data_IF_178914140264
#
_entry.id   IF_178914140264
#
_cell.length_a   1.000
_cell.length_b   1.000
_cell.length_c   1.000
_cell.angle_alpha   90.00
_cell.angle_beta   90.00
_cell.angle_gamma   90.00
#
_symmetry.space_group_name_H-M   'P 1'
#
loop_
_entity.id
_entity.type
_entity.pdbx_description
1 polymer ?
#
# COMPACT_ATOMS: atom_id res chain seq x y z
N UNK A 1 9.01 -9.28 -27.94
CA UNK A 1 8.88 -7.99 -28.18
C UNK A 1 10.48 -7.69 -28.20
N UNK A 2 10.91 -6.63 -28.64
CA UNK A 2 12.19 -5.79 -28.63
C UNK A 2 11.75 -4.65 -27.35
N UNK A 3 12.64 -5.04 -26.16
CA UNK A 3 12.62 -3.97 -25.04
C UNK A 3 13.34 -2.44 -25.52
N UNK A 4 12.82 -1.71 -25.10
CA UNK A 4 13.67 -0.18 -25.29
C UNK A 4 14.70 -0.02 -24.13
N UNK A 5 15.57 -0.62 -23.90
CA UNK A 5 16.53 0.02 -22.84
C UNK A 5 17.19 1.21 -23.05
N UNK A 6 17.35 2.27 -23.45
CA UNK A 6 17.73 3.75 -23.39
C UNK A 6 16.68 4.57 -22.63
N UNK A 7 15.01 3.78 -23.49
CA UNK A 7 13.54 4.52 -22.64
C UNK A 7 13.65 3.78 -21.21
N UNK A 8 13.92 2.92 -21.34
CA UNK A 8 13.75 2.04 -19.67
C UNK A 8 14.48 2.47 -18.62
N UNK A 9 15.75 3.18 -18.99
CA UNK A 9 16.71 3.61 -18.14
C UNK A 9 16.44 5.33 -17.78
N UNK A 10 16.04 5.91 -18.68
CA UNK A 10 15.41 7.38 -18.93
C UNK A 10 14.90 7.42 -17.92
N UNK A 11 13.33 6.62 -18.76
CA UNK A 11 11.94 7.03 -17.66
C UNK A 11 12.72 6.12 -15.38
N UNK A 12 13.78 5.53 -15.63
CA UNK A 12 14.08 5.39 -14.34
C UNK A 12 14.72 6.11 -13.71
N UNK A 13 15.63 6.83 -14.24
CA UNK A 13 16.33 7.91 -14.05
C UNK A 13 15.30 9.66 -13.78
N UNK A 14 14.62 9.53 -14.37
CA UNK A 14 13.01 10.36 -14.29
C UNK A 14 12.11 10.43 -12.79
N UNK A 15 12.41 8.98 -12.57
CA UNK A 15 11.74 8.60 -11.46
C UNK A 15 12.36 8.97 -10.33
N UNK A 16 13.76 8.58 -10.25
CA UNK A 16 14.63 8.53 -9.38
C UNK A 16 14.89 10.54 -8.77
N UNK A 17 15.51 11.34 -10.05
CA UNK A 17 15.29 12.62 -10.30
C UNK A 17 14.42 13.63 -9.61
N UNK A 18 12.87 12.93 -9.86
CA UNK A 18 11.89 14.00 -9.57
C UNK A 18 11.45 12.68 -7.81
N UNK A 19 12.32 13.03 -6.67
CA UNK A 19 12.78 12.06 -5.45
C UNK A 19 11.85 10.53 -5.23
N UNK A 20 11.76 9.93 -6.25
CA UNK A 20 11.51 8.23 -5.49
C UNK A 20 12.96 8.12 -5.12
N UNK A 21 12.57 6.92 -3.87
CA UNK A 21 13.83 6.59 -3.42
C UNK A 21 13.73 5.34 -4.20
N UNK A 22 13.18 4.19 -4.60
CA UNK A 22 13.31 3.27 -5.74
C UNK A 22 12.33 3.47 -6.97
N UNK A 23 12.83 2.18 -7.73
CA UNK A 23 11.82 2.22 -8.83
C UNK A 23 12.33 0.79 -9.71
N UNK A 24 11.43 0.67 -10.29
CA UNK A 24 11.02 -1.14 -11.18
C UNK A 24 10.14 -1.38 -12.27
N UNK A 25 10.51 -2.23 -12.70
CA UNK A 25 9.48 -2.18 -13.85
C UNK A 25 9.29 -3.51 -13.86
N UNK A 26 7.83 -3.95 -14.17
CA UNK A 26 7.17 -4.88 -14.05
C UNK A 26 6.34 -5.48 -15.41
N UNK A 27 6.43 -6.46 -15.87
CA UNK A 27 4.84 -6.71 -17.20
C UNK A 27 3.79 -6.64 -17.19
N UNK A 28 3.31 -5.73 -17.64
CA UNK A 28 1.90 -5.72 -17.42
C UNK A 28 0.77 -6.85 -17.66
N UNK A 29 1.35 -7.89 -18.69
CA UNK A 29 0.20 -9.48 -18.35
C UNK A 29 0.73 -10.29 -17.03
N UNK A 30 1.84 -9.89 -16.46
CA UNK A 30 1.92 -10.35 -15.09
C UNK A 30 0.59 -10.23 -14.11
N UNK A 31 0.45 -8.77 -14.19
CA UNK A 31 -0.81 -8.17 -13.45
C UNK A 31 -2.31 -8.10 -13.95
N UNK A 32 -2.70 -9.30 -15.08
CA UNK A 32 -3.38 -9.58 -15.56
C UNK A 32 -4.18 -10.89 -14.51
N UNK A 33 -5.49 -10.63 -14.38
CA UNK A 33 -6.44 -11.60 -13.26
C UNK A 33 -5.63 -12.29 -11.91
N UNK A 34 -5.19 -11.22 -11.99
CA UNK A 34 -4.53 -11.34 -9.98
C UNK A 34 -5.91 -11.73 -9.66
N UNK A 35 -5.89 -12.69 -8.38
CA UNK A 35 -7.03 -12.94 -7.51
C UNK A 35 -7.01 -11.54 -6.52
N UNK A 36 -5.71 -10.39 -6.50
CA UNK A 36 -6.07 -9.48 -5.36
C UNK A 36 -6.42 -8.33 -6.11
N UNK A 37 -6.76 -8.46 -7.46
CA UNK A 37 -6.66 -7.40 -8.68
C UNK A 37 -8.62 -7.31 -8.65
N UNK A 38 -9.36 -6.01 -8.75
CA UNK A 38 -10.55 -5.71 -9.73
C UNK A 38 -10.48 -5.43 -10.73
N UNK A 39 -9.24 -5.13 -11.50
CA UNK A 39 -9.05 -4.29 -12.84
C UNK A 39 -8.24 -5.38 -13.34
N UNK A 40 -8.14 -5.04 -14.46
CA UNK A 40 -6.97 -5.65 -15.54
C UNK A 40 -6.10 -4.16 -15.50
N UNK A 41 -4.67 -4.42 -16.14
CA UNK A 41 -3.90 -3.66 -16.89
C UNK A 41 -4.96 -2.80 -18.05
N UNK A 42 -5.34 -3.95 -18.80
CA UNK A 42 -5.71 -3.70 -19.83
C UNK A 42 -7.01 -3.26 -20.41
N UNK A 43 -7.86 -2.81 -18.89
CA UNK A 43 -8.95 -1.57 -18.38
C UNK A 43 -8.37 -0.39 -18.67
N UNK A 44 -7.29 0.11 -18.53
CA UNK A 44 -6.90 1.44 -18.02
C UNK A 44 -5.72 1.37 -19.61
N UNK A 45 -5.28 0.36 -20.53
CA UNK A 45 -4.72 1.02 -21.56
C UNK A 45 -5.03 -0.83 -22.26
N UNK A 46 -5.31 -0.90 -23.27
CA UNK A 46 -5.83 -1.98 -24.16
C UNK A 46 -4.59 -2.77 -24.24
N UNK A 47 -3.09 -1.65 -24.78
CA UNK A 47 -2.14 -2.76 -25.27
C UNK A 47 -1.31 -2.36 -24.00
N UNK A 48 -1.54 -2.34 -22.94
CA UNK A 48 -0.65 -1.94 -21.76
C UNK A 48 0.71 -3.49 -21.91
N UNK A 49 2.21 -2.53 -21.95
CA UNK A 49 2.83 -3.75 -22.06
C UNK A 49 4.03 -3.77 -20.37
N UNK A 50 3.96 -2.61 -19.74
CA UNK A 50 4.38 -2.46 -18.80
C UNK A 50 3.85 -1.77 -17.56
N UNK A 51 4.48 -1.67 -16.06
CA UNK A 51 4.11 -1.12 -15.10
C UNK A 51 5.23 -0.27 -14.49
N UNK A 52 5.41 0.92 -14.67
CA UNK A 52 6.63 1.80 -13.78
C UNK A 52 6.04 1.57 -12.13
N UNK A 53 6.55 0.87 -11.46
CA UNK A 53 6.58 1.04 -9.70
C UNK A 53 7.58 1.64 -9.57
N UNK A 54 7.69 2.55 -8.28
CA UNK A 54 8.42 3.32 -7.62
C UNK A 54 7.99 3.26 -6.31
N UNK A 55 8.77 3.47 -4.88
CA UNK A 55 8.09 4.30 -3.76
C UNK A 55 9.00 5.25 -3.12
N UNK A 56 8.72 5.36 -1.67
CA UNK A 56 9.25 6.74 -0.94
C UNK A 56 8.99 5.71 0.33
N UNK A 57 10.22 5.86 0.84
CA UNK A 57 10.45 5.54 2.34
C UNK A 57 10.04 6.22 3.24
N UNK A 58 9.43 6.09 4.12
CA UNK A 58 9.16 6.52 5.18
C UNK A 58 10.35 7.43 5.95
N UNK A 59 10.37 8.72 6.32
CA UNK A 59 11.23 9.35 7.60
C UNK A 59 10.60 8.58 9.02
N UNK A 60 11.99 7.96 9.78
CA UNK A 60 12.12 7.21 10.64
C UNK A 60 11.16 7.95 11.85
N UNK A 61 11.23 8.85 11.69
CA UNK A 61 10.85 9.78 12.73
C UNK A 61 9.11 9.68 12.89
N UNK A 62 8.71 9.31 11.66
CA UNK A 62 6.96 9.28 11.42
C UNK A 62 6.41 8.16 11.75
N UNK A 63 7.14 7.04 12.02
CA UNK A 63 7.00 5.71 12.50
C UNK A 63 7.04 4.95 14.02
N UNK A 64 8.33 5.72 14.39
CA UNK A 64 8.85 5.30 16.04
C UNK A 64 8.41 6.72 16.50
N UNK A 65 7.49 7.09 17.10
CA UNK A 65 6.73 7.94 17.80
C UNK A 65 5.76 7.41 19.06
N UNK A 66 5.61 8.13 19.75
CA UNK A 66 4.72 7.84 21.03
C UNK A 66 2.80 8.02 20.34
N UNK A 67 2.64 6.39 21.10
CA UNK A 67 1.08 6.26 20.68
C UNK A 67 -0.22 6.80 21.16
N UNK A 68 0.59 7.36 22.43
CA UNK A 68 -0.77 7.65 23.79
C UNK A 68 -1.73 8.56 23.52
N UNK A 69 -0.81 9.62 22.62
CA UNK A 69 -1.91 10.61 22.13
C UNK A 69 -1.77 10.62 20.34
N UNK A 70 -3.58 10.53 20.64
CA UNK A 70 -3.91 10.90 19.41
C UNK A 70 -3.44 11.88 17.85
N UNK A 71 -3.20 13.01 18.48
CA UNK A 71 -2.72 14.15 17.88
C UNK A 71 -1.41 13.99 17.35
N UNK A 72 -0.22 13.47 18.42
CA UNK A 72 1.45 12.95 17.75
C UNK A 72 1.05 11.92 16.76
N UNK A 73 -0.29 10.95 16.44
CA UNK A 73 -0.23 9.94 15.11
C UNK A 73 -0.44 10.80 14.18
N UNK A 74 -1.91 11.83 14.10
CA UNK A 74 -2.01 12.43 13.19
C UNK A 74 -0.98 13.20 12.69
N UNK A 75 -0.61 14.05 13.35
CA UNK A 75 0.78 14.94 12.75
C UNK A 75 2.24 14.34 12.47
N UNK A 76 1.89 13.22 12.64
CA UNK A 76 3.11 12.18 12.34
C UNK A 76 2.82 11.32 11.49
N UNK A 77 2.73 10.30 11.70
CA UNK A 77 2.75 9.35 10.92
C UNK A 77 1.28 9.50 9.63
N UNK A 78 0.20 10.21 9.87
CA UNK A 78 -0.91 10.22 8.78
C UNK A 78 -0.56 11.47 7.80
N UNK A 79 -0.08 12.30 8.51
CA UNK A 79 0.25 13.36 7.76
C UNK A 79 1.59 13.50 6.62
N UNK A 80 2.84 12.56 7.05
CA UNK A 80 3.39 12.40 6.24
C UNK A 80 2.86 11.18 5.66
N UNK A 81 2.14 10.30 5.87
CA UNK A 81 1.63 9.67 4.60
C UNK A 81 0.83 10.22 4.14
N UNK A 82 -0.09 11.04 3.80
CA UNK A 82 -0.58 12.15 3.03
C UNK A 82 0.42 13.15 1.91
N UNK A 83 1.37 13.46 2.62
CA UNK A 83 2.47 14.18 1.88
C UNK A 83 3.14 13.06 0.79
N UNK A 84 3.31 11.99 1.31
CA UNK A 84 4.37 11.31 0.34
C UNK A 84 2.96 10.40 -0.88
N UNK A 85 1.82 10.07 -0.37
CA UNK A 85 0.70 10.18 -1.44
C UNK A 85 0.66 10.97 -2.43
N UNK A 86 0.89 12.20 -2.23
CA UNK A 86 0.69 13.60 -3.29
C UNK A 86 1.82 13.80 -4.33
N UNK A 87 2.92 13.21 -3.45
CA UNK A 87 4.61 13.27 -4.07
C UNK A 87 4.11 12.09 -5.02
N UNK A 88 3.78 10.91 -4.77
CA UNK A 88 3.77 9.36 -5.43
C UNK A 88 3.17 10.24 -6.94
N UNK A 89 1.92 10.42 -6.35
CA UNK A 89 0.89 11.11 -7.66
C UNK A 89 2.02 11.97 -8.67
N UNK A 90 2.36 12.87 -8.30
CA UNK A 90 3.31 13.71 -9.07
C UNK A 90 4.67 13.12 -10.07
N UNK A 91 4.41 11.93 -9.12
CA UNK A 91 6.18 11.68 -9.57
C UNK A 91 4.73 10.53 -10.58
N UNK A 92 3.95 10.11 -10.80
CA UNK A 92 2.94 8.89 -11.67
C UNK A 92 2.59 9.98 -12.84
N UNK A 93 2.37 11.58 -12.42
CA UNK A 93 2.19 12.48 -13.71
C UNK A 93 2.70 12.82 -14.63
N UNK A 94 4.36 13.11 -13.80
CA UNK A 94 5.49 13.24 -14.54
C UNK A 94 5.70 12.14 -15.70
N UNK A 95 5.94 11.40 -14.92
CA UNK A 95 6.10 10.07 -15.67
C UNK A 95 5.20 9.23 -16.93
N UNK A 96 4.31 9.95 -16.48
CA UNK A 96 3.13 9.67 -17.45
C UNK A 96 3.24 10.67 -18.45
N UNK A 97 3.51 11.67 -18.66
CA UNK A 97 3.29 13.06 -19.24
C UNK A 97 4.75 12.66 -20.24
N UNK A 98 5.97 12.49 -19.40
CA UNK A 98 7.67 11.98 -20.52
C UNK A 98 7.12 10.57 -20.99
N UNK A 99 6.04 10.11 -20.42
CA UNK A 99 5.95 8.73 -21.64
C UNK A 99 5.22 9.15 -22.89
N UNK A 100 4.30 10.10 -22.60
CA UNK A 100 3.47 10.62 -23.77
C UNK A 100 4.67 11.42 -24.41
N UNK A 101 5.08 12.18 -24.25
CA UNK A 101 6.00 13.45 -25.18
C UNK A 101 6.73 12.29 -26.31
N UNK A 102 6.88 11.04 -25.77
CA UNK A 102 7.75 10.10 -26.87
C UNK A 102 6.87 8.92 -27.33
N UNK A 103 5.22 9.39 -27.44
CA UNK A 103 4.81 9.16 -28.41
C UNK A 103 3.74 7.31 -27.75
N UNK A 104 3.82 7.53 -26.56
CA UNK A 104 3.79 6.40 -25.43
C UNK A 104 2.27 6.56 -24.75
N UNK A 105 1.20 5.83 -24.58
CA UNK A 105 0.35 5.77 -23.49
C UNK A 105 0.86 5.36 -22.27
N UNK A 106 0.16 6.45 -21.13
CA UNK A 106 0.60 6.16 -20.14
C UNK A 106 -0.05 6.91 -18.98
N UNK A 107 -1.08 5.98 -18.35
CA UNK A 107 -1.91 6.18 -17.13
C UNK A 107 -1.33 5.99 -15.47
N UNK A 108 -1.37 6.98 -15.00
CA UNK A 108 -0.74 6.95 -13.26
C UNK A 108 -1.94 6.35 -12.95
N UNK A 109 -1.78 5.71 -11.89
CA UNK A 109 -2.88 5.04 -11.26
C UNK A 109 -2.38 5.85 -9.55
N UNK A 110 -3.83 6.40 -9.39
CA UNK A 110 -4.07 6.96 -7.95
C UNK A 110 -3.68 6.54 -6.98
N UNK A 111 -2.97 6.67 -5.93
CA UNK A 111 -2.00 5.88 -5.32
C UNK A 111 -3.17 5.79 -3.80
N UNK A 112 -4.01 6.28 -3.36
CA UNK A 112 -5.32 5.78 -2.96
C UNK A 112 -6.71 6.09 -2.77
N UNK A 113 -7.22 6.61 -4.34
CA UNK A 113 -8.64 6.78 -4.54
C UNK A 113 -8.65 6.29 -5.72
N UNK A 114 -10.19 5.53 -6.21
CA UNK A 114 -11.07 5.91 -5.20
C UNK A 114 -10.92 4.30 -4.37
N UNK A 115 -11.41 4.79 -2.81
CA UNK A 115 -11.81 3.58 -2.12
C UNK A 115 -13.04 3.02 -2.79
N UNK A 116 -13.13 2.17 -3.05
CA UNK A 116 -14.83 0.98 -2.68
C UNK A 116 -14.74 0.97 -1.43
N UNK A 117 -15.80 1.35 -0.98
CA UNK A 117 -16.13 1.14 0.16
C UNK A 117 -16.95 0.10 0.84
N UNK A 118 -16.82 -1.03 -0.49
CA UNK A 118 -17.58 -2.13 -0.26
C UNK A 118 -16.57 -3.10 -0.35
N UNK A 119 -15.48 -3.13 -0.39
CA UNK A 119 -14.57 -3.77 -0.81
C UNK A 119 -12.90 -3.04 0.43
N UNK A 120 -13.24 -2.19 0.98
CA UNK A 120 -12.08 -1.11 1.07
C UNK A 120 -10.88 -1.09 1.02
N UNK A 121 -10.61 -1.41 -0.60
CA UNK A 121 -9.43 -1.34 -1.42
C UNK A 121 -9.11 0.04 -2.06
N UNK A 122 -8.30 0.75 -1.47
CA UNK A 122 -7.75 2.01 -2.61
C UNK A 122 -7.20 1.66 -3.88
N UNK A 123 -7.24 1.78 -5.38
CA UNK A 123 -6.97 1.52 -6.84
C UNK A 123 -7.99 0.22 -6.89
N UNK A 124 -8.02 0.01 -8.45
CA UNK A 124 -8.27 -0.85 -8.91
C UNK A 124 -7.37 -2.28 -8.79
N UNK A 125 -6.01 -2.08 -9.09
CA UNK A 125 -4.85 -2.28 -9.00
C UNK A 125 -3.93 -2.25 -8.06
N UNK A 126 -3.63 -3.57 -7.10
CA UNK A 126 -2.91 -3.42 -5.64
C UNK A 126 -1.43 -2.74 -6.15
N UNK A 127 -1.24 -1.79 -5.51
CA UNK A 127 0.11 -0.97 -5.90
C UNK A 127 1.05 -2.19 -5.06
N UNK A 128 1.57 -2.75 -4.15
CA UNK A 128 1.81 -3.73 -3.52
C UNK A 128 2.23 -4.98 -4.29
N UNK A 129 1.22 -5.63 -5.64
CA UNK A 129 1.40 -6.51 -6.20
C UNK A 129 2.21 -6.03 -7.26
N UNK A 130 1.52 -4.51 -7.84
CA UNK A 130 2.25 -4.31 -9.28
C UNK A 130 3.99 -3.94 -8.93
N UNK A 131 4.20 -3.42 -7.16
CA UNK A 131 5.60 -3.03 -6.86
C UNK A 131 6.54 -4.83 -6.85
N UNK A 132 5.79 -5.52 -6.32
CA UNK A 132 6.42 -6.99 -6.31
C UNK A 132 6.63 -7.80 -7.38
N UNK A 133 5.97 -7.68 -8.83
CA UNK A 133 6.43 -7.95 -10.17
C UNK A 133 7.27 -7.23 -10.97
N UNK A 134 7.27 -5.95 -10.22
CA UNK A 134 8.30 -4.81 -10.79
C UNK A 134 9.71 -4.83 -10.00
N UNK A 135 9.77 -5.89 -8.98
CA UNK A 135 11.27 -6.64 -8.23
C UNK A 135 11.36 -5.31 -7.46
N UNK A 136 10.97 -4.44 -6.55
CA UNK A 136 10.95 -3.52 -5.43
C UNK A 136 11.02 -4.23 -4.51
N UNK A 137 10.15 -5.18 -3.77
CA UNK A 137 9.79 -6.50 -2.80
C UNK A 137 9.41 -7.49 -3.06
N UNK A 138 9.39 -7.92 -1.92
CA UNK A 138 7.58 -9.05 -1.83
C UNK A 138 6.67 -8.45 -0.80
N UNK A 139 5.38 -9.48 -0.99
CA UNK A 139 4.71 -9.58 -0.15
C UNK A 139 4.92 -10.47 1.00
N UNK A 140 5.18 -9.65 2.39
CA UNK A 140 4.77 -10.40 3.32
C UNK A 140 3.77 -10.59 4.36
N UNK A 141 3.80 -10.93 5.45
CA UNK A 141 2.91 -11.79 6.19
C UNK A 141 2.15 -10.87 6.52
N UNK A 142 2.49 -9.84 6.95
CA UNK A 142 1.78 -8.52 7.00
C UNK A 142 0.97 -8.28 6.37
N UNK A 143 1.15 -8.80 4.74
CA UNK A 143 0.14 -8.28 3.79
C UNK A 143 0.43 -6.75 3.11
N UNK A 144 1.84 -6.10 3.55
CA UNK A 144 2.56 -5.18 3.23
C UNK A 144 3.75 -5.95 1.96
N UNK A 145 3.71 -4.73 1.22
CA UNK A 145 5.25 -4.86 0.35
C UNK A 145 6.42 -4.80 1.69
N UNK A 146 7.45 -5.87 1.30
CA UNK A 146 8.67 -5.07 1.97
C UNK A 146 9.74 -5.39 0.80
N UNK A 147 10.51 -4.41 1.31
CA UNK A 147 11.77 -4.14 0.66
C UNK A 147 12.94 -4.82 1.30
N UNK A 148 14.24 -4.71 0.40
CA UNK A 148 15.10 -5.70 0.94
C UNK A 148 15.87 -4.60 2.01
N UNK A 149 15.35 -2.86 1.56
CA UNK A 149 16.28 -2.12 2.10
C UNK A 149 15.75 -1.47 3.24
N UNK A 150 13.77 -1.13 3.19
CA UNK A 150 13.45 -0.94 4.16
C UNK A 150 12.33 -1.30 4.94
N UNK A 151 12.22 -2.31 4.54
CA UNK A 151 11.57 -3.60 4.46
C UNK A 151 9.82 -3.09 4.62
N UNK A 152 8.92 -2.87 5.03
CA UNK A 152 7.64 -2.13 4.96
C UNK A 152 7.57 -0.71 4.82
N UNK A 153 8.38 -0.08 5.19
CA UNK A 153 8.05 1.23 5.46
C UNK A 153 8.46 2.54 4.08
N UNK A 154 7.67 1.79 3.45
CA UNK A 154 7.54 2.41 2.17
C UNK A 154 6.15 3.10 1.94
N UNK A 155 5.78 3.79 0.90
CA UNK A 155 4.82 4.00 -0.10
C UNK A 155 4.77 4.03 -1.45
N UNK A 156 3.96 3.40 -2.39
CA UNK A 156 3.94 2.80 -3.73
C UNK A 156 3.02 3.85 -4.59
N UNK A 157 3.63 3.68 -5.92
CA UNK A 157 3.30 4.93 -6.56
C UNK A 157 3.29 3.81 -8.18
N UNK A 158 2.62 3.59 -9.01
CA UNK A 158 2.15 2.94 -10.43
C UNK A 158 2.07 3.56 -11.29
N UNK A 159 2.93 3.47 -12.62
CA UNK A 159 2.03 4.14 -13.97
C UNK A 159 2.08 2.70 -14.52
N UNK A 160 0.93 2.97 -15.35
CA UNK A 160 0.77 1.82 -16.75
C UNK A 160 1.09 2.34 -17.75
N UNK A 161 1.58 1.43 -18.78
CA UNK A 161 1.98 1.78 -19.94
C UNK A 161 2.12 1.19 -21.13
N UNK A 162 1.59 1.67 -22.43
CA UNK A 162 2.37 0.88 -23.92
C UNK A 162 3.95 1.05 -24.18
N UNK A 163 4.55 0.99 -23.37
CA UNK A 163 6.35 2.11 -23.81
C UNK A 163 6.56 0.30 -23.70
N UNK A 164 7.52 0.11 -24.49
CA UNK A 164 8.34 -1.07 -24.58
C UNK A 164 9.26 -1.11 -23.34
N UNK A 165 9.12 -0.86 -22.53
CA UNK A 165 10.12 -0.96 -21.40
C UNK A 165 10.70 -2.46 -20.65
N UNK A 166 11.81 -2.58 -20.45
CA UNK A 166 12.59 -3.61 -20.00
C UNK A 166 12.41 -4.14 -18.75
N UNK A 167 11.89 -5.68 -18.10
CA UNK A 167 11.11 -5.64 -17.04
C UNK A 167 12.22 -5.77 -15.93
N UNK A 168 12.60 -5.54 -15.09
CA UNK A 168 13.20 -5.50 -14.11
C UNK A 168 13.08 -6.89 -12.78
N UNK A 169 11.45 -7.22 -12.84
CA UNK A 169 11.02 -8.59 -11.84
C UNK A 169 9.70 -9.56 -12.28
N UNK A 170 9.40 -10.56 -11.51
CA UNK A 170 9.90 -10.42 -9.79
C UNK A 170 11.15 -11.20 -9.95
N UNK A 171 12.12 -10.17 -9.30
CA UNK A 171 13.63 -10.37 -9.14
C UNK A 171 13.46 -11.35 -7.70
N UNK A 172 12.92 -11.06 -6.55
CA UNK A 172 12.80 -11.51 -5.31
C UNK A 172 12.13 -12.63 -5.32
N UNK A 173 10.79 -12.77 -6.22
CA UNK A 173 10.17 -14.46 -6.51
C UNK A 173 9.57 -15.27 -4.90
N UNK A 174 9.21 -14.40 -4.12
CA UNK A 174 8.66 -14.53 -2.67
C UNK A 174 10.24 -14.78 -1.58
N UNK A 175 11.16 -14.37 -1.93
CA UNK A 175 12.72 -14.62 -1.49
C UNK A 175 12.62 -14.24 -0.08
N UNK A 176 12.02 -13.25 0.64
CA UNK A 176 11.66 -12.81 1.54
C UNK A 176 10.88 -13.33 2.63
N UNK A 177 9.44 -13.79 1.85
CA UNK A 177 8.87 -14.65 2.63
C UNK A 177 9.35 -16.00 2.91
N UNK A 178 9.39 -16.34 1.54
CA UNK A 178 11.05 -17.73 2.18
C UNK A 178 11.41 -17.89 3.47
N UNK A 179 12.33 -17.06 3.09
CA UNK A 179 13.99 -17.22 3.71
C UNK A 179 13.74 -16.93 5.41
N UNK A 180 12.73 -15.34 5.47
CA UNK A 180 12.16 -14.75 6.75
C UNK A 180 11.12 -14.58 7.03
N UNK A 181 9.83 -14.48 6.62
CA UNK A 181 8.54 -14.20 7.09
C UNK A 181 8.01 -15.75 7.82
N UNK A 182 8.10 -16.86 6.87
CA UNK A 182 7.60 -18.22 7.17
C UNK A 182 8.13 -18.88 8.98
N UNK A 183 9.08 -17.84 9.09
CA UNK A 183 9.91 -18.30 10.91
C UNK A 183 9.49 -16.95 11.53
N UNK A 184 9.78 -15.79 11.35
CA UNK A 184 9.65 -14.78 12.17
C UNK A 184 8.24 -14.29 12.83
N UNK A 185 7.34 -14.24 12.34
CA UNK A 185 6.05 -13.74 12.63
C UNK A 185 5.82 -11.95 13.40
N UNK A 186 6.96 -11.30 13.72
CA UNK A 186 6.75 -10.21 14.92
C UNK A 186 5.39 -9.69 14.31
N UNK A 187 5.23 -9.37 13.16
CA UNK A 187 3.97 -8.49 12.75
C UNK A 187 3.18 -9.01 13.37
N UNK A 188 2.67 -10.79 13.28
CA UNK A 188 1.71 -11.03 14.08
C UNK A 188 1.26 -11.07 15.49
N UNK A 189 2.42 -11.11 16.37
CA UNK A 189 2.25 -10.68 17.60
C UNK A 189 2.24 -9.48 17.87
N UNK A 190 2.61 -8.43 17.19
CA UNK A 190 2.34 -6.99 17.35
C UNK A 190 1.16 -6.53 16.99
N UNK A 191 0.28 -7.36 16.32
CA UNK A 191 -0.91 -7.09 15.85
C UNK A 191 -1.92 -6.87 16.69
N UNK A 192 -2.80 -5.32 17.22
CA UNK A 192 -3.03 -5.48 18.73
C UNK A 192 -4.46 -5.93 18.11
N UNK A 193 -5.07 -6.16 17.50
CA UNK A 193 -6.22 -6.46 16.67
C UNK A 193 -6.18 -7.96 16.67
N UNK A 194 -5.19 -9.10 16.66
CA UNK A 194 -5.03 -9.95 16.05
C UNK A 194 -5.79 -10.64 14.44
N UNK A 195 -5.82 -9.38 14.29
CA UNK A 195 -5.74 -9.02 12.52
C UNK A 195 -5.04 -10.53 11.44
N UNK A 196 -3.82 -10.65 12.42
CA UNK A 196 -3.07 -11.99 11.03
C UNK A 196 -2.73 -13.13 11.83
N UNK A 197 -2.65 -13.90 11.03
CA UNK A 197 -2.60 -15.25 11.63
C UNK A 197 -1.46 -15.98 10.98
N UNK A 198 -0.34 -17.23 11.74
CA UNK A 198 0.39 -17.88 11.35
C UNK A 198 0.07 -18.99 10.58
N UNK A 199 -1.49 -19.58 10.69
CA UNK A 199 -1.71 -20.50 9.87
C UNK A 199 -2.30 -20.82 9.06
N UNK A 200 -2.46 -19.82 8.30
CA UNK A 200 -2.58 -19.35 6.73
C UNK A 200 -1.66 -18.33 6.26
N UNK A 201 -1.68 -18.51 4.90
CA UNK A 201 -0.58 -17.61 3.85
C UNK A 201 -1.37 -16.18 3.37
N UNK A 202 -0.17 -15.02 3.16
CA UNK A 202 -0.78 -14.41 2.46
C UNK A 202 -1.66 -14.50 0.81
N UNK A 203 -2.67 -13.99 0.69
CA UNK A 203 -3.68 -12.85 1.38
C UNK A 203 -4.67 -13.26 2.46
N UNK A 204 -4.61 -14.59 2.13
CA UNK A 204 -5.60 -15.25 3.28
C UNK A 204 -5.39 -15.59 5.02
N UNK A 205 -4.32 -14.82 5.26
CA UNK A 205 -3.81 -14.75 6.29
C UNK A 205 -4.31 -13.42 7.62
N UNK A 206 -5.23 -12.87 6.73
CA UNK A 206 -5.54 -11.38 7.14
C UNK A 206 -7.41 -11.31 7.25
N UNK A 207 -8.04 -10.57 8.48
CA UNK A 207 -9.22 -10.25 8.91
C UNK A 207 -9.20 -9.00 8.53
N UNK A 208 -9.83 -8.26 7.37
CA UNK A 208 -10.08 -6.84 7.21
C UNK A 208 -10.66 -6.39 8.17
N UNK A 209 -11.90 -6.83 8.90
CA UNK A 209 -12.40 -6.01 9.93
C UNK A 209 -11.92 -5.61 11.14
N UNK A 210 -10.80 -6.65 11.70
CA UNK A 210 -10.31 -6.32 12.71
C UNK A 210 -9.09 -5.35 12.28
N UNK A 211 -8.62 -5.64 11.05
CA UNK A 211 -7.70 -4.11 10.77
C UNK A 211 -7.74 -3.02 10.84
N UNK A 212 -9.47 -2.84 10.01
CA UNK A 212 -9.86 -1.58 10.46
C UNK A 212 -10.19 -1.01 11.78
N UNK A 213 -10.50 -1.81 12.28
CA UNK A 213 -10.91 -1.25 14.00
C UNK A 213 -9.31 -0.85 14.67
N UNK A 214 -8.19 -1.34 14.19
CA UNK A 214 -7.03 -0.74 14.66
C UNK A 214 -6.84 0.60 13.91
N UNK A 215 -6.56 0.43 12.23
CA UNK A 215 -6.07 1.76 11.42
C UNK A 215 -7.24 2.84 11.15
N UNK A 216 -8.59 2.34 11.39
CA UNK A 216 -9.77 3.23 11.31
C UNK A 216 -9.96 4.11 13.05
N UNK A 217 -8.83 3.73 13.47
CA UNK A 217 -8.86 4.50 15.28
C UNK A 217 -9.69 3.97 16.38
N UNK A 218 -10.13 3.03 15.72
CA UNK A 218 -11.64 2.58 16.92
C UNK A 218 -10.31 1.91 18.32
N UNK A 219 -9.51 1.26 17.84
CA UNK A 219 -9.05 1.17 19.22
C UNK A 219 -8.23 1.93 20.21
N UNK A 220 -7.62 2.99 19.54
CA UNK A 220 -7.23 3.46 19.73
C UNK A 220 -8.33 4.49 20.91
N UNK A 221 -9.04 4.78 20.20
CA UNK A 221 -10.32 6.11 20.38
C UNK A 221 -11.74 5.64 21.53
N UNK A 222 -11.79 3.88 21.37
CA UNK A 222 -12.87 3.19 22.44
C UNK A 222 -11.94 2.80 23.39
N UNK A 223 -10.71 2.67 23.52
CA UNK A 223 -9.90 1.42 24.05
C UNK A 223 -10.22 0.24 24.70
N UNK A 224 -10.49 -0.65 22.99
CA UNK A 224 -11.03 -1.35 22.90
C UNK A 224 -10.11 -2.22 21.88
N UNK A 225 -8.94 -3.26 22.41
CA UNK A 225 -8.37 -3.80 21.74
C UNK A 225 -9.15 -5.13 20.89
N UNK A 226 -9.93 -5.82 21.01
CA UNK A 226 -10.33 -6.63 20.52
C UNK A 226 -12.13 -6.18 20.03
N UNK A 227 -11.86 -6.10 18.28
CA UNK A 227 -13.59 -5.30 18.32
C UNK A 227 -14.82 -6.07 18.66
N UNK A 228 -16.07 -5.58 18.77
CA UNK A 228 -17.11 -6.65 18.73
C UNK A 228 -17.41 -7.76 17.65
N UNK A 229 -17.80 -8.55 18.03
CA UNK A 229 -18.41 -9.96 17.14
C UNK A 229 -19.10 -9.43 16.22
N UNK A 230 -20.20 -7.96 16.25
CA UNK A 230 -20.87 -7.74 14.98
C UNK A 230 -20.08 -7.11 14.51
N UNK A 231 -19.13 -6.36 14.42
CA UNK A 231 -17.75 -5.60 14.37
C UNK A 231 -17.14 -6.64 12.71
N UNK A 232 -16.53 -7.51 13.43
CA UNK A 232 -16.21 -8.50 12.74
C UNK A 232 -16.83 -9.15 11.82
N UNK A 233 -17.70 -9.61 12.07
CA UNK A 233 -19.06 -10.27 11.09
C UNK A 233 -20.01 -9.65 10.09
N UNK A 234 -19.07 -7.98 10.21
CA UNK A 234 -20.21 -7.19 9.10
C UNK A 234 -20.02 -7.45 7.70
N UNK A 235 -20.72 -7.43 6.97
CA UNK A 235 -20.87 -7.36 5.51
C UNK A 235 -21.43 -6.17 4.79
N UNK A 236 -21.02 -5.89 3.85
CA UNK A 236 -19.87 -6.34 3.21
C UNK A 236 -18.12 -5.88 3.31
N UNK A 237 -18.13 -5.11 4.43
CA UNK A 237 -16.69 -4.51 5.49
C UNK A 237 -17.88 -3.84 6.79
N UNK A 238 -16.69 -3.73 7.83
CA UNK A 238 -17.21 -3.02 8.61
C UNK A 238 -17.44 -1.54 8.95
N UNK A 239 -17.01 -1.47 7.94
CA UNK A 239 -17.62 0.22 7.68
C UNK A 239 -19.02 0.56 7.49
N UNK A 240 -20.03 -0.70 7.33
CA UNK A 240 -21.37 -0.61 7.56
C UNK A 240 -22.05 -0.57 8.72
N UNK A 241 -20.93 -0.39 10.14
CA UNK A 241 -21.68 -0.08 11.29
C UNK A 241 -20.87 0.86 11.87
N UNK A 242 -20.45 2.29 10.68
CA UNK A 242 -19.81 2.95 11.54
C UNK A 242 -20.50 3.88 11.89
N UNK A 243 -22.06 4.33 11.28
CA UNK A 243 -23.25 4.95 11.88
C UNK A 243 -23.44 4.50 13.26
N UNK A 244 -23.42 3.47 13.76
CA UNK A 244 -24.15 2.69 14.58
C UNK A 244 -22.64 3.27 15.94
N UNK A 245 -21.76 2.87 15.44
CA UNK A 245 -20.74 2.75 16.69
C UNK A 245 -20.07 4.55 16.63
N UNK A 246 -20.40 5.80 15.90
CA UNK A 246 -20.35 7.06 16.17
C UNK A 246 -21.07 7.97 17.01
N UNK A 247 -22.44 7.03 17.00
CA UNK A 247 -23.27 7.43 17.94
C UNK A 247 -23.07 6.99 19.44
N UNK A 248 -22.58 5.78 19.51
CA UNK A 248 -21.64 6.00 20.85
C UNK A 248 -20.71 6.02 21.21
N UNK A 249 -20.05 6.70 20.74
CA UNK A 249 -18.01 7.65 20.81
C UNK A 249 -17.84 8.83 20.03
N UNK A 250 -18.25 9.64 20.55
CA UNK A 250 -18.37 11.28 20.26
C UNK A 250 -17.09 11.62 19.69
N UNK A 251 -16.23 10.95 19.86
CA UNK A 251 -14.23 11.48 19.44
C UNK A 251 -14.50 10.79 18.42
N UNK A 252 -14.98 9.83 17.79
CA UNK A 252 -14.82 8.89 16.57
C UNK A 252 -15.67 9.67 15.54
N UNK A 253 -16.51 10.73 15.85
CA UNK A 253 -17.43 11.23 14.92
C UNK A 253 -16.60 12.36 14.56
N UNK A 254 -15.61 13.39 15.18
CA UNK A 254 -14.78 13.95 14.88
C UNK A 254 -13.68 13.51 13.95
N UNK A 255 -12.96 12.31 14.27
CA UNK A 255 -12.55 11.85 13.64
C UNK A 255 -12.87 11.32 12.30
N UNK A 256 -13.91 11.06 11.96
CA UNK A 256 -14.55 10.33 10.84
C UNK A 256 -15.12 11.63 10.10
N UNK A 257 -15.43 12.98 10.78
CA UNK A 257 -15.88 14.03 10.03
C UNK A 257 -13.83 14.71 9.33
N UNK A 258 -13.13 14.35 10.22
CA UNK A 258 -11.61 14.44 9.37
C UNK A 258 -11.03 13.91 8.89
N UNK A 259 -11.49 12.41 8.45
CA UNK A 259 -11.39 11.37 7.62
C UNK A 259 -11.99 11.66 6.30
N UNK A 260 -13.12 12.71 6.33
CA UNK A 260 -14.06 12.71 5.08
C UNK A 260 -13.46 13.99 4.31
N UNK A 261 -12.77 14.63 5.25
CA UNK A 261 -12.63 15.95 4.90
C UNK A 261 -11.03 15.83 4.52
N UNK A 262 -10.24 15.01 4.92
CA UNK A 262 -8.41 14.77 4.06
C UNK A 262 -8.32 13.73 3.47
N UNK A 263 -8.82 12.66 3.31
CA UNK A 263 -8.89 11.36 2.84
C UNK A 263 -8.12 10.42 3.67
N UNK A 264 -8.65 8.70 3.55
CA UNK A 264 -8.14 7.78 4.61
C UNK A 264 -7.15 7.83 5.28
N UNK A 265 -6.58 8.13 6.49
CA UNK A 265 -5.68 8.04 7.26
C UNK A 265 -5.36 6.66 8.29
N UNK A 266 -4.65 6.04 8.11
CA UNK A 266 -4.40 4.66 9.54
C UNK A 266 -4.01 4.98 10.53
N UNK A 267 -4.52 5.13 11.83
CA UNK A 267 -3.77 5.46 13.10
C UNK A 267 -2.94 4.58 13.52
N UNK A 268 -2.40 3.10 13.33
CA UNK A 268 -2.17 1.98 12.64
C UNK A 268 -1.20 1.61 12.16
N UNK A 269 0.45 1.06 12.56
CA UNK A 269 1.59 1.27 11.74
C UNK A 269 2.09 0.07 12.30
N UNK A 270 2.03 -0.63 13.60
CA UNK A 270 2.24 -1.51 14.31
C UNK A 270 3.48 -2.88 13.84
N UNK A 271 2.81 -3.51 12.41
CA UNK A 271 3.09 -4.42 11.62
C UNK A 271 4.27 -4.04 10.78
N UNK A 272 4.51 -2.73 10.66
CA UNK A 272 5.45 -1.96 9.67
C UNK A 272 6.75 -1.95 10.80
N UNK A 273 6.88 -1.33 11.72
CA UNK A 273 7.29 -1.17 13.13
C UNK A 273 8.01 -2.67 13.80
N UNK A 274 7.27 -3.57 13.88
CA UNK A 274 7.71 -5.06 14.17
C UNK A 274 8.58 -5.65 13.13
N UNK A 275 8.27 -5.27 11.80
CA UNK A 275 9.52 -6.23 10.91
C UNK A 275 10.43 -5.37 10.89
N UNK A 276 11.48 -6.97 10.99
CA UNK A 276 13.29 -6.80 11.07
C UNK A 276 13.78 -6.53 9.89
N UNK A 277 12.92 -6.74 8.97
CA UNK A 277 13.54 -6.93 7.71
C UNK A 277 14.45 -5.12 7.38
N UNK A 278 15.48 -4.73 6.97
CA UNK A 278 15.65 -3.51 6.54
C UNK A 278 15.37 -2.47 7.59
N UNK A 279 15.75 -2.96 9.00
CA UNK A 279 15.97 -1.92 10.20
C UNK A 279 17.42 -1.98 10.00
N UNK A 280 18.19 -0.80 10.40
CA UNK A 280 19.75 -0.73 10.43
C UNK A 280 19.50 -0.94 12.12
#
# INVERSE_FOLDING_TARGET
MAYDENLTEEIKRLALSLGADKVGIGEAERADKTPMFFASPFSFIKDAKAVVSFCLKYPEGSLDFSKEDFFVILSSYASVRESMLKRLNEIALALSRELEKKGYKATPLEANLPVDERRWVSCLLSHRYLAQISGLGDIGVNNLLITPEWGPRVELGSVITNAPLKPDGPRLAGRIYEETCKTCFKCVEACPTQALTREKVPPYNFELNRCLWATQGWLMLSKIEIPPEEWITARPTSMVMVPKYTAKYPFIKVYQESQKRKMDFPCCNECILACPVGKK
#
